data_IF_518469634192
#
_entry.id   IF_518469634192
#
_cell.length_a   1.000
_cell.length_b   1.000
_cell.length_c   1.000
_cell.angle_alpha   90.00
_cell.angle_beta   90.00
_cell.angle_gamma   90.00
#
_symmetry.space_group_name_H-M   'P 1'
#
loop_
_entity.id
_entity.type
_entity.pdbx_description
1 polymer ?
#
# COMPACT_ATOMS: atom_id res chain seq x y z
N UNK A 1 -9.67 39.75 -49.85
CA UNK A 1 -9.12 38.40 -50.16
C UNK A 1 -9.15 37.65 -48.93
N UNK A 2 -10.36 36.48 -49.40
CA UNK A 2 -9.98 35.23 -48.50
C UNK A 2 -8.71 34.71 -48.26
N UNK A 3 -8.00 34.41 -47.03
CA UNK A 3 -7.35 33.11 -46.90
C UNK A 3 -7.69 31.98 -47.30
N UNK A 4 -7.18 31.52 -48.25
CA UNK A 4 -7.55 30.39 -48.79
C UNK A 4 -8.12 28.95 -47.60
N UNK A 5 -9.45 28.52 -48.36
CA UNK A 5 -10.02 27.42 -47.52
C UNK A 5 -8.97 26.46 -47.82
N UNK A 6 -8.24 26.46 -48.16
CA UNK A 6 -7.23 25.69 -48.39
C UNK A 6 -6.51 25.12 -46.77
N UNK A 7 -5.77 26.38 -46.48
CA UNK A 7 -4.81 26.56 -45.63
C UNK A 7 -5.68 25.95 -44.11
N UNK A 8 -7.38 26.30 -43.93
CA UNK A 8 -8.16 26.58 -43.25
C UNK A 8 -7.92 24.69 -42.97
N UNK A 9 -8.54 23.41 -44.19
CA UNK A 9 -8.39 22.30 -44.67
C UNK A 9 -7.19 21.57 -43.73
N UNK A 10 -5.93 22.42 -44.29
CA UNK A 10 -4.82 21.71 -43.91
C UNK A 10 -4.43 21.46 -42.12
N UNK A 11 -4.64 23.06 -42.11
CA UNK A 11 -4.67 22.94 -40.53
C UNK A 11 -5.46 21.67 -39.68
N UNK A 12 -6.88 21.48 -39.83
CA UNK A 12 -7.74 20.96 -39.41
C UNK A 12 -7.54 19.44 -39.48
N UNK A 13 -6.55 19.03 -40.96
CA UNK A 13 -6.30 17.72 -41.13
C UNK A 13 -4.86 17.26 -40.32
N UNK A 14 -3.64 18.56 -39.83
CA UNK A 14 -2.97 18.25 -39.28
C UNK A 14 -3.50 18.07 -37.46
N UNK A 15 -4.32 19.26 -36.96
CA UNK A 15 -4.59 18.52 -35.55
C UNK A 15 -5.21 17.16 -35.72
N UNK A 16 -6.12 16.59 -36.37
CA UNK A 16 -6.87 15.44 -36.69
C UNK A 16 -5.42 14.58 -36.64
N UNK A 17 -4.70 14.89 -37.13
CA UNK A 17 -3.28 13.66 -37.13
C UNK A 17 -2.27 13.58 -36.22
N UNK A 18 -2.44 14.84 -35.11
CA UNK A 18 -1.54 14.42 -33.74
C UNK A 18 -2.67 14.07 -33.00
N UNK A 19 -4.06 14.21 -33.01
CA UNK A 19 -4.83 13.66 -32.33
C UNK A 19 -5.37 12.27 -32.44
N UNK A 20 -5.03 11.53 -33.71
CA UNK A 20 -5.41 10.34 -33.78
C UNK A 20 -4.36 9.31 -33.27
N UNK A 21 -3.33 9.80 -32.56
CA UNK A 21 -2.14 8.69 -31.86
C UNK A 21 -2.63 9.05 -30.86
N UNK A 22 -3.28 7.22 -30.51
CA UNK A 22 -3.48 6.86 -28.91
C UNK A 22 -1.99 7.18 -29.04
N UNK A 23 -1.36 7.76 -27.97
CA UNK A 23 -0.15 7.03 -26.82
C UNK A 23 -0.51 6.50 -26.16
N UNK A 24 -0.78 4.93 -26.55
CA UNK A 24 -0.79 4.00 -26.24
C UNK A 24 0.61 4.05 -24.82
N UNK A 25 0.23 3.90 -23.14
CA UNK A 25 1.10 4.09 -22.40
C UNK A 25 2.23 3.08 -22.21
N UNK A 26 3.60 3.27 -22.60
CA UNK A 26 4.20 2.27 -22.45
C UNK A 26 4.37 1.18 -21.57
N UNK A 27 4.95 0.25 -20.91
CA UNK A 27 4.69 -0.33 -20.14
C UNK A 27 5.26 -0.04 -18.81
N UNK A 28 6.37 0.90 -18.64
CA UNK A 28 6.77 1.66 -18.22
C UNK A 28 6.08 2.43 -17.16
N UNK A 29 5.66 3.50 -17.87
CA UNK A 29 4.50 4.47 -17.40
C UNK A 29 3.57 4.05 -17.07
N UNK A 30 2.63 2.88 -17.24
CA UNK A 30 1.98 1.97 -16.41
C UNK A 30 2.06 1.51 -15.77
N UNK A 31 3.07 1.09 -15.14
CA UNK A 31 3.86 0.54 -13.67
C UNK A 31 3.86 1.37 -12.77
N UNK A 32 4.55 2.58 -13.56
CA UNK A 32 4.50 3.80 -12.33
C UNK A 32 3.24 4.77 -11.93
N UNK A 33 2.22 4.44 -12.83
CA UNK A 33 0.70 4.46 -12.50
C UNK A 33 0.56 4.00 -11.64
N UNK A 34 0.59 2.49 -11.64
CA UNK A 34 -0.36 0.98 -11.00
C UNK A 34 0.82 1.98 -9.52
N UNK A 35 2.25 1.73 -9.43
CA UNK A 35 2.36 2.10 -8.08
C UNK A 35 2.11 3.15 -7.34
N UNK A 36 1.52 4.47 -8.17
CA UNK A 36 1.27 5.76 -7.55
C UNK A 36 -0.30 5.52 -6.65
N UNK A 37 -0.94 4.95 -8.11
CA UNK A 37 -2.18 4.24 -7.11
C UNK A 37 -2.48 3.58 -5.64
N UNK A 38 -1.57 2.78 -5.94
CA UNK A 38 -1.37 1.60 -5.09
C UNK A 38 -0.90 2.51 -3.89
N UNK A 39 0.23 3.90 -3.98
CA UNK A 39 0.46 4.47 -2.67
C UNK A 39 -0.72 5.19 -2.34
N UNK A 40 -1.35 6.15 -3.48
CA UNK A 40 -2.58 6.73 -2.37
C UNK A 40 -3.73 6.03 -2.05
N UNK A 41 -3.81 5.11 -2.79
CA UNK A 41 -5.12 4.33 -1.61
C UNK A 41 -4.69 3.55 -0.05
N UNK A 42 -3.46 3.42 -0.18
CA UNK A 42 -2.13 2.95 1.05
C UNK A 42 -2.24 4.45 2.37
N UNK A 43 -2.53 5.51 1.12
CA UNK A 43 -2.38 6.55 2.16
C UNK A 43 -3.61 7.21 3.24
N UNK A 44 -4.72 6.06 2.66
CA UNK A 44 -6.01 6.52 3.73
C UNK A 44 -5.52 6.73 5.36
N UNK A 45 -6.77 6.96 6.21
CA UNK A 45 -5.81 7.22 7.64
C UNK A 45 -5.27 6.25 7.72
N UNK A 46 -3.74 6.30 8.48
CA UNK A 46 -2.91 5.30 8.67
C UNK A 46 -3.47 5.17 10.37
N UNK A 47 -3.57 3.74 10.28
CA UNK A 47 -3.93 3.11 11.63
C UNK A 47 -2.69 3.42 12.81
N UNK A 48 -2.93 3.81 14.17
CA UNK A 48 -1.97 4.19 15.13
C UNK A 48 -1.03 2.69 15.03
N UNK A 49 0.42 2.66 15.30
CA UNK A 49 1.31 1.63 15.24
C UNK A 49 0.43 0.58 16.69
N UNK A 50 -0.03 0.91 17.74
CA UNK A 50 -0.70 -0.17 18.42
C UNK A 50 -2.35 -0.44 17.51
N UNK A 51 -2.43 -0.24 17.53
CA UNK A 51 -3.95 -0.41 16.55
C UNK A 51 -3.25 -1.42 15.20
N UNK A 52 -2.30 -1.50 14.76
CA UNK A 52 -1.69 -2.60 13.60
C UNK A 52 -1.16 -3.59 14.20
N UNK A 53 -0.21 -3.64 15.51
CA UNK A 53 0.05 -4.58 16.02
C UNK A 53 -1.12 -5.40 17.14
N UNK A 54 -1.86 -4.85 17.66
CA UNK A 54 -3.36 -5.31 17.89
C UNK A 54 -4.10 -5.98 17.41
N UNK A 55 -3.50 -5.85 15.84
CA UNK A 55 -4.76 -6.73 14.72
C UNK A 55 -3.38 -7.55 14.46
N UNK A 56 -2.54 -7.16 13.98
CA UNK A 56 -1.48 -8.18 14.09
C UNK A 56 -1.62 -9.52 15.13
N UNK A 57 -1.65 -9.31 16.19
CA UNK A 57 -1.81 -10.11 17.60
C UNK A 57 -3.30 -10.86 17.42
N UNK A 58 -4.59 -10.62 17.04
CA UNK A 58 -5.66 -11.04 16.64
C UNK A 58 -5.57 -11.95 15.24
N UNK A 59 -4.77 -11.47 14.40
CA UNK A 59 -4.84 -12.13 12.95
C UNK A 59 -4.06 -13.38 13.35
N UNK A 60 -2.97 -13.70 14.33
CA UNK A 60 -1.74 -14.84 14.42
C UNK A 60 -2.59 -15.85 15.65
N UNK A 61 -3.72 -14.82 16.61
CA UNK A 61 -4.34 -15.60 16.92
C UNK A 61 -5.27 -16.63 16.67
N UNK A 62 -6.14 -16.19 15.61
CA UNK A 62 -7.14 -16.89 14.88
C UNK A 62 -6.32 -18.31 14.06
N UNK A 63 -5.00 -18.30 13.85
CA UNK A 63 -4.31 -19.27 13.43
C UNK A 63 -4.49 -21.00 14.34
N UNK A 64 -4.79 -21.43 13.26
CA UNK A 64 -5.06 -22.57 14.28
C UNK A 64 -3.91 -23.64 13.72
N UNK A 65 -3.43 -23.99 12.68
CA UNK A 65 -2.30 -24.77 12.57
C UNK A 65 -0.82 -23.93 13.40
N UNK A 66 -0.16 -24.99 13.75
CA UNK A 66 1.31 -24.52 14.76
C UNK A 66 0.92 -23.71 15.28
N UNK A 67 -0.21 -23.60 16.12
CA UNK A 67 -0.35 -22.25 16.83
C UNK A 67 0.65 -22.05 17.97
N UNK A 68 1.25 -23.03 18.35
CA UNK A 68 2.41 -23.24 19.92
C UNK A 68 3.85 -22.34 19.10
N UNK A 69 3.75 -22.90 17.86
CA UNK A 69 5.15 -21.77 17.03
C UNK A 69 5.12 -20.47 17.25
N UNK A 70 3.64 -19.86 17.38
CA UNK A 70 3.30 -18.22 16.92
C UNK A 70 2.98 -17.59 18.63
N UNK A 71 3.20 -18.71 19.34
CA UNK A 71 2.90 -18.04 21.10
C UNK A 71 3.80 -17.13 21.87
N UNK A 72 4.81 -17.43 21.23
CA UNK A 72 5.73 -16.29 21.50
C UNK A 72 5.71 -14.99 20.93
N UNK A 73 5.74 -15.08 19.84
CA UNK A 73 4.95 -13.92 18.86
C UNK A 73 3.69 -13.22 19.13
N UNK A 74 2.82 -13.79 19.24
CA UNK A 74 1.42 -13.49 20.18
C UNK A 74 1.89 -12.65 21.31
N UNK A 75 2.49 -13.25 22.69
CA UNK A 75 2.84 -12.85 23.43
C UNK A 75 3.45 -11.55 23.75
N UNK A 76 4.00 -11.37 22.58
CA UNK A 76 5.25 -9.96 22.41
C UNK A 76 4.73 -8.81 22.16
N UNK A 77 3.65 -9.51 21.56
CA UNK A 77 2.65 -8.03 20.38
C UNK A 77 1.59 -7.75 21.51
N UNK A 78 0.72 -8.65 22.39
CA UNK A 78 0.21 -7.96 23.39
C UNK A 78 0.98 -6.85 24.18
N UNK A 79 2.15 -7.57 24.76
CA UNK A 79 2.66 -6.18 25.50
C UNK A 79 3.47 -5.40 24.79
N UNK A 80 3.53 -5.14 23.73
CA UNK A 80 3.68 -4.08 22.70
C UNK A 80 2.57 -3.39 22.24
N UNK A 81 1.85 -3.81 22.04
CA UNK A 81 0.66 -3.03 21.61
C UNK A 81 -0.38 -2.16 23.31
N UNK A 82 -0.41 -2.56 24.43
CA UNK A 82 -0.96 -2.70 25.58
C UNK A 82 -2.16 -2.54 25.64
N UNK A 83 -2.90 -3.17 24.90
CA UNK A 83 -4.27 -2.85 24.59
C UNK A 83 -5.42 -3.70 25.16
N UNK A 84 -6.45 -3.89 25.91
CA UNK A 84 -7.10 -4.89 26.70
C UNK A 84 -8.14 -5.60 26.03
N UNK A 85 -8.17 -4.97 24.50
CA UNK A 85 -9.21 -5.48 23.35
C UNK A 85 -9.19 -4.88 22.26
N UNK A 86 -8.81 -6.33 21.23
CA UNK A 86 -8.33 -6.05 19.95
C UNK A 86 -9.19 -6.31 18.94
N UNK A 87 -9.58 -5.82 17.78
CA UNK A 87 -10.81 -6.59 16.84
C UNK A 87 -10.04 -6.30 15.71
N UNK A 88 -10.19 -7.46 15.14
CA UNK A 88 -9.89 -7.13 13.04
C UNK A 88 -10.55 -6.18 12.30
N UNK A 89 -10.55 -5.12 11.59
CA UNK A 89 -11.29 -4.28 10.71
C UNK A 89 -12.39 -5.16 9.56
N UNK A 90 -11.40 -6.44 9.26
CA UNK A 90 -12.11 -7.18 8.32
C UNK A 90 -11.64 -8.94 8.64
N UNK A 91 -12.29 -9.50 8.31
CA UNK A 91 -12.51 -11.08 7.95
C UNK A 91 -11.56 -11.64 6.94
N UNK A 92 -10.92 -11.21 6.05
CA UNK A 92 -10.63 -11.43 4.54
C UNK A 92 -9.44 -12.55 5.30
N UNK A 93 -9.26 -13.71 3.87
CA UNK A 93 -7.91 -14.67 4.57
C UNK A 93 -6.87 -14.21 4.65
N UNK A 94 -6.35 -14.13 5.55
CA UNK A 94 -4.57 -14.05 5.79
C UNK A 94 -3.67 -14.89 5.01
N UNK A 95 -2.98 -14.50 4.50
CA UNK A 95 -1.98 -15.52 3.89
C UNK A 95 -0.92 -15.32 4.65
N UNK A 96 -0.35 -16.56 5.57
CA UNK A 96 1.29 -16.30 6.31
C UNK A 96 2.31 -15.77 5.76
N UNK A 97 2.51 -16.43 4.66
CA UNK A 97 3.59 -16.13 3.90
C UNK A 97 3.40 -14.46 3.42
N UNK A 98 2.94 -13.68 3.15
CA UNK A 98 3.14 -12.59 3.24
C UNK A 98 2.53 -11.69 3.84
N UNK A 99 1.66 -11.70 4.97
CA UNK A 99 1.83 -11.42 6.60
C UNK A 99 2.56 -11.37 7.34
N UNK A 100 3.20 -12.54 7.77
CA UNK A 100 4.95 -12.79 8.76
C UNK A 100 6.30 -11.43 8.01
N UNK A 101 6.57 -11.69 6.45
CA UNK A 101 7.15 -10.73 6.24
C UNK A 101 6.65 -9.34 6.22
N UNK A 102 5.77 -9.06 6.31
CA UNK A 102 5.07 -7.48 6.45
C UNK A 102 5.44 -7.00 7.77
N UNK A 103 4.26 -8.17 8.83
CA UNK A 103 4.81 -7.54 10.62
C UNK A 103 6.25 -7.37 10.74
N UNK A 104 7.25 -8.58 10.01
CA UNK A 104 8.79 -8.32 10.14
C UNK A 104 9.34 -6.68 9.92
N UNK A 105 9.28 -6.68 8.58
CA UNK A 105 9.41 -5.26 8.03
C UNK A 105 8.71 -3.61 9.12
N UNK A 106 7.35 -4.52 9.57
CA UNK A 106 6.92 -3.01 10.19
C UNK A 106 7.62 -2.95 11.57
N UNK A 107 7.58 -4.14 12.24
CA UNK A 107 8.32 -4.32 13.60
C UNK A 107 9.65 -3.68 13.21
N UNK A 108 10.25 -3.91 12.53
CA UNK A 108 12.11 -3.26 12.51
C UNK A 108 12.07 -1.90 12.23
N UNK A 109 11.05 -1.62 11.37
CA UNK A 109 10.59 0.08 11.47
C UNK A 109 10.46 0.31 12.29
N UNK A 110 9.59 0.28 13.06
CA UNK A 110 9.81 0.72 14.79
C UNK A 110 10.56 0.61 15.41
N UNK A 111 11.18 -0.38 16.07
CA UNK A 111 12.88 -0.37 16.46
C UNK A 111 13.40 0.47 15.84
N UNK A 112 13.84 0.56 14.58
CA UNK A 112 15.00 1.64 13.91
C UNK A 112 14.18 3.32 14.52
N UNK A 113 12.89 3.53 14.40
CA UNK A 113 12.06 4.81 14.53
C UNK A 113 12.64 5.18 16.24
N UNK A 114 12.26 4.33 16.79
CA UNK A 114 12.16 4.77 18.45
C UNK A 114 13.91 4.30 19.17
N UNK A 115 14.80 3.57 17.80
CA UNK A 115 16.23 3.83 19.07
C UNK A 115 16.93 5.36 18.42
N UNK A 116 16.10 5.72 17.48
CA UNK A 116 16.61 7.25 17.12
C UNK A 116 16.30 8.43 17.92
N UNK A 117 15.04 8.20 18.62
CA UNK A 117 14.62 9.02 19.18
C UNK A 117 15.04 9.18 20.79
N UNK A 118 15.62 8.04 21.34
CA UNK A 118 16.51 8.15 22.49
C UNK A 118 17.94 8.34 22.79
N UNK A 119 18.21 9.18 21.69
CA UNK A 119 19.50 9.40 21.01
C UNK A 119 19.33 10.97 21.37
N UNK A 120 18.43 11.66 21.38
CA UNK A 120 17.85 12.71 20.97
C UNK A 120 17.98 13.13 22.55
#
# INVERSE_FOLDING_TARGET
MLPSLKTAFTLLSLIQLISSRAVTPSPQQTLKEVILLIQQLNSGAQLPDQELLCQADMALTRVTSCKETYEPLITNLKRLHGKKKCFLRDENEIYLRHFLPALGNFTQGMYRHRGSLATQ
#
